data_IF_705557069932
#
_entry.id   IF_705557069932
#
_cell.length_a   1.000
_cell.length_b   1.000
_cell.length_c   1.000
_cell.angle_alpha   90.00
_cell.angle_beta   90.00
_cell.angle_gamma   90.00
#
_symmetry.space_group_name_H-M   'P 1'
#
loop_
_entity.id
_entity.type
_entity.pdbx_description
1 polymer ?
#
# COMPACT_ATOMS: atom_id res chain seq x y z
N UNK A 1 -26.98 11.60 2.94
CA UNK A 1 -26.25 11.26 4.72
C UNK A 1 -24.80 11.02 4.22
N UNK A 2 -23.61 11.66 4.86
CA UNK A 2 -22.28 11.73 4.23
C UNK A 2 -22.03 10.38 5.23
N UNK A 3 -22.58 9.74 5.91
CA UNK A 3 -22.23 8.58 7.08
C UNK A 3 -21.59 7.49 6.23
N UNK A 4 -22.34 7.36 5.03
CA UNK A 4 -21.21 6.25 3.97
C UNK A 4 -20.72 6.19 2.98
N UNK A 5 -19.86 7.28 3.38
CA UNK A 5 -18.73 7.63 2.43
C UNK A 5 -17.51 7.38 4.13
N UNK A 6 -16.26 6.63 2.84
CA UNK A 6 -14.83 6.55 4.09
C UNK A 6 -13.66 8.40 3.23
N UNK A 7 -13.28 8.14 3.87
CA UNK A 7 -12.01 9.38 2.71
C UNK A 7 -10.73 9.11 3.71
N UNK A 8 -9.79 8.53 2.84
CA UNK A 8 -8.59 8.23 3.12
C UNK A 8 -7.56 8.93 2.55
N UNK A 9 -6.83 9.49 3.36
CA UNK A 9 -5.30 10.46 2.89
C UNK A 9 -4.13 9.66 2.58
N UNK A 10 -3.46 9.77 1.35
CA UNK A 10 -2.66 9.24 0.70
C UNK A 10 -1.54 9.54 1.18
N UNK A 11 -0.76 8.86 2.30
CA UNK A 11 0.95 9.18 2.81
C UNK A 11 1.84 8.44 1.81
N UNK A 12 2.39 9.13 1.22
CA UNK A 12 2.94 8.72 0.29
C UNK A 12 4.43 9.75 -0.67
N UNK A 13 4.30 10.08 0.87
CA UNK A 13 5.87 11.14 0.56
C UNK A 13 6.20 12.16 1.79
N UNK A 14 7.68 12.10 1.99
CA UNK A 14 7.94 12.74 3.29
C UNK A 14 7.48 13.82 3.71
N UNK A 15 7.12 15.18 2.93
CA UNK A 15 6.10 16.02 3.81
C UNK A 15 5.10 15.51 4.60
N UNK A 16 4.23 14.52 3.47
CA UNK A 16 2.96 14.09 4.30
C UNK A 16 3.18 13.15 5.47
N UNK A 17 4.34 12.81 5.96
CA UNK A 17 4.82 11.81 6.55
C UNK A 17 4.96 13.25 7.99
N UNK A 18 5.47 14.09 7.90
CA UNK A 18 6.06 15.04 8.66
C UNK A 18 4.68 15.79 8.76
N UNK A 19 3.82 15.97 8.18
CA UNK A 19 2.06 16.21 8.26
C UNK A 19 1.33 15.28 8.98
N UNK A 20 1.61 14.30 9.07
CA UNK A 20 0.69 13.15 9.59
C UNK A 20 -0.24 13.86 10.80
N UNK A 21 0.23 13.66 11.50
CA UNK A 21 -0.55 14.29 13.20
C UNK A 21 -1.71 15.06 12.65
N UNK A 22 -1.40 16.11 11.90
CA UNK A 22 -2.07 17.41 11.77
C UNK A 22 -3.28 16.62 10.23
N UNK A 23 -3.25 15.43 9.19
CA UNK A 23 -3.38 14.49 8.60
C UNK A 23 -4.94 13.71 9.52
N UNK A 24 -4.11 13.35 10.64
CA UNK A 24 -5.49 13.00 11.52
C UNK A 24 -6.27 13.50 12.14
N UNK A 25 -5.65 14.89 12.58
CA UNK A 25 -7.06 15.66 13.61
C UNK A 25 -7.64 16.15 12.46
N UNK A 26 -7.71 16.13 11.30
CA UNK A 26 -8.66 16.59 9.78
C UNK A 26 -9.88 15.98 10.00
N UNK A 27 -11.36 17.00 10.25
CA UNK A 27 -12.06 16.14 9.90
C UNK A 27 -12.72 15.44 8.91
N UNK A 28 -13.11 14.40 9.28
CA UNK A 28 -13.78 13.55 7.83
C UNK A 28 -12.68 12.52 7.14
N UNK A 29 -11.40 12.81 7.92
CA UNK A 29 -10.47 11.71 7.72
C UNK A 29 -10.74 10.60 8.17
N UNK A 30 -10.93 9.17 7.74
CA UNK A 30 -11.26 7.81 8.22
C UNK A 30 -9.87 6.92 8.45
N UNK A 31 -9.21 7.72 7.76
CA UNK A 31 -8.11 6.60 7.35
C UNK A 31 -6.79 6.96 6.76
N UNK A 32 -5.89 6.15 6.97
CA UNK A 32 -4.34 6.85 5.80
C UNK A 32 -4.80 5.61 4.96
N UNK A 33 -4.09 5.91 3.69
CA UNK A 33 -3.41 4.90 2.80
C UNK A 33 -1.68 5.33 2.32
N UNK A 34 -1.00 4.22 2.77
CA UNK A 34 -0.34 4.46 2.25
C UNK A 34 0.23 3.62 0.72
N UNK A 35 0.70 4.23 -0.39
CA UNK A 35 1.78 4.09 -1.26
C UNK A 35 2.69 3.92 -1.21
N UNK A 36 3.52 2.53 -1.62
CA UNK A 36 4.30 2.19 -0.85
C UNK A 36 5.50 2.51 -2.50
N UNK A 37 4.99 2.05 -3.72
CA UNK A 37 6.09 2.38 -4.73
C UNK A 37 6.24 4.09 -4.44
N UNK A 38 5.44 4.96 -4.67
CA UNK A 38 5.56 6.45 -4.70
C UNK A 38 6.28 7.13 -3.46
N UNK A 39 5.86 6.70 -2.69
CA UNK A 39 6.59 6.46 -1.29
C UNK A 39 8.03 6.48 -1.35
N UNK A 40 8.33 5.13 -1.89
CA UNK A 40 10.00 4.70 -1.99
C UNK A 40 10.71 5.77 -3.15
N UNK A 41 10.21 6.53 -4.29
CA UNK A 41 10.04 7.47 -5.45
C UNK A 41 10.62 8.44 -4.50
N UNK A 42 9.48 9.35 -3.28
CA UNK A 42 9.83 10.20 -2.67
C UNK A 42 10.78 10.11 -1.89
N UNK A 43 11.31 8.77 -1.30
CA UNK A 43 11.91 8.53 -0.32
C UNK A 43 13.65 8.33 -0.94
N UNK A 44 13.69 7.77 -1.77
CA UNK A 44 14.80 8.03 -2.63
C UNK A 44 14.79 9.22 -3.56
N UNK A 45 14.54 10.41 -3.53
CA UNK A 45 14.78 11.56 -4.67
C UNK A 45 14.53 10.90 -5.66
N UNK A 46 13.52 9.96 -6.06
CA UNK A 46 13.49 9.44 -7.66
C UNK A 46 14.03 8.49 -8.32
N UNK A 47 15.24 8.04 -7.37
CA UNK A 47 16.07 7.23 -8.11
C UNK A 47 15.76 5.61 -7.99
N UNK A 48 14.84 5.21 -7.09
CA UNK A 48 14.11 3.85 -7.20
C UNK A 48 12.61 3.75 -6.86
N UNK A 49 11.99 2.87 -7.85
CA UNK A 49 10.42 2.41 -7.43
C UNK A 49 10.79 0.79 -7.03
N UNK A 50 10.58 1.01 -5.25
CA UNK A 50 10.84 -0.27 -4.82
C UNK A 50 9.88 -0.30 -3.84
N UNK A 51 8.77 -0.74 -3.38
CA UNK A 51 7.87 -1.06 -2.62
C UNK A 51 8.30 -1.36 -1.22
N UNK A 52 9.29 -2.48 -1.05
CA UNK A 52 9.80 -3.02 -0.14
C UNK A 52 11.41 -2.38 0.07
N UNK A 53 11.35 -0.94 0.10
CA UNK A 53 12.73 -0.46 0.25
C UNK A 53 13.25 -0.54 1.91
N UNK A 54 14.02 -0.97 2.30
CA UNK A 54 14.54 -1.22 3.92
C UNK A 54 14.41 -0.11 4.68
N UNK A 55 14.74 0.76 3.94
CA UNK A 55 15.16 2.27 4.71
C UNK A 55 14.17 2.87 5.20
N UNK A 56 12.92 2.60 4.40
CA UNK A 56 11.35 3.20 4.61
C UNK A 56 10.86 2.84 5.55
N UNK A 57 10.99 1.28 5.92
CA UNK A 57 9.98 0.04 6.44
C UNK A 57 9.55 0.58 7.65
N UNK A 58 10.15 1.41 8.45
CA UNK A 58 10.11 2.08 10.13
C UNK A 58 9.28 3.05 9.63
N UNK A 59 9.35 3.82 9.15
CA UNK A 59 8.63 4.93 8.92
C UNK A 59 7.08 4.58 8.12
N UNK A 60 7.11 3.54 7.53
CA UNK A 60 5.71 2.96 6.98
C UNK A 60 5.09 2.24 8.15
N UNK A 61 5.67 1.30 9.28
CA UNK A 61 5.04 1.13 10.44
C UNK A 61 5.14 2.20 11.26
N UNK A 62 5.77 3.04 11.70
CA UNK A 62 5.40 4.16 12.29
C UNK A 62 3.92 4.92 12.03
N UNK A 63 3.61 5.26 10.40
CA UNK A 63 2.99 5.49 9.97
C UNK A 63 1.23 5.18 10.45
N UNK A 64 1.65 3.47 10.03
CA UNK A 64 0.36 2.27 10.55
C UNK A 64 -0.03 2.44 12.29
N UNK A 65 1.02 2.56 13.42
CA UNK A 65 0.82 2.96 14.69
C UNK A 65 0.03 3.82 14.85
N UNK A 66 0.42 5.33 14.19
CA UNK A 66 -0.10 6.45 14.48
C UNK A 66 -1.28 6.46 14.05
N UNK A 67 -1.32 6.30 12.83
CA UNK A 67 -3.14 6.13 12.40
C UNK A 67 -4.05 5.49 13.28
N UNK A 68 -3.68 4.12 13.80
CA UNK A 68 -4.40 3.23 14.84
C UNK A 68 -4.49 3.57 16.35
N UNK A 69 -3.23 4.31 16.95
CA UNK A 69 -3.61 5.19 17.75
C UNK A 69 -4.85 6.23 17.91
N UNK A 70 -4.89 7.01 16.88
CA UNK A 70 -5.92 8.24 16.42
C UNK A 70 -6.93 7.30 16.11
N UNK A 71 -7.15 5.99 16.24
CA UNK A 71 -8.75 5.45 16.10
C UNK A 71 -8.78 5.46 15.10
N UNK A 72 -8.05 5.36 13.56
CA UNK A 72 -8.47 5.80 12.16
C UNK A 72 -8.27 4.33 11.24
N UNK A 73 -8.36 3.82 10.53
CA UNK A 73 -7.70 3.15 9.24
C UNK A 73 -6.90 2.92 8.82
N UNK A 74 -5.52 2.01 9.20
CA UNK A 74 -4.49 1.79 8.40
C UNK A 74 -4.61 1.14 7.29
N UNK A 75 -4.52 1.85 6.10
CA UNK A 75 -4.65 0.89 4.62
C UNK A 75 -3.01 1.05 4.14
N UNK A 76 -2.89 -0.14 3.24
CA UNK A 76 -1.48 0.17 2.35
C UNK A 76 -1.72 -0.77 0.93
N UNK A 77 -0.89 -0.21 0.09
CA UNK A 77 -0.94 -0.62 -0.97
C UNK A 77 0.29 -2.07 -1.10
N UNK A 78 -0.73 -3.27 -1.79
CA UNK A 78 0.76 -4.61 -1.66
C UNK A 78 1.29 -4.78 -2.89
N UNK A 79 2.48 -5.04 -3.47
CA UNK A 79 2.68 -5.17 -4.66
C UNK A 79 3.25 -6.86 -4.43
N UNK A 80 3.84 -7.05 -3.55
CA UNK A 80 4.15 -8.70 -3.29
C UNK A 80 3.50 -9.12 -2.19
N UNK A 81 2.60 -10.23 -2.63
CA UNK A 81 1.85 -11.25 -1.64
C UNK A 81 2.78 -11.65 -0.61
N UNK A 82 3.87 -11.88 -0.59
CA UNK A 82 5.07 -12.02 0.84
C UNK A 82 4.73 -11.05 1.61
N UNK A 83 4.75 -10.31 1.51
CA UNK A 83 4.56 -8.85 2.45
C UNK A 83 3.47 -8.77 3.38
N UNK A 84 2.46 -9.42 2.42
CA UNK A 84 1.01 -8.95 3.81
C UNK A 84 1.34 -9.33 5.21
N UNK A 85 1.91 -10.35 5.30
CA UNK A 85 2.06 -10.73 6.86
C UNK A 85 2.82 -9.39 7.73
N UNK A 86 3.92 -9.14 6.74
CA UNK A 86 4.75 -8.36 7.89
C UNK A 86 3.81 -7.04 7.70
N UNK A 87 3.21 -6.10 6.75
CA UNK A 87 2.13 -4.70 6.88
C UNK A 87 1.15 -5.03 7.91
N UNK A 88 0.54 -6.15 8.02
CA UNK A 88 -0.12 -6.73 9.10
C UNK A 88 0.29 -6.51 10.42
N UNK A 89 1.85 -6.93 10.64
CA UNK A 89 2.49 -6.80 11.80
C UNK A 89 2.51 -5.50 12.55
N UNK A 90 3.00 -4.42 11.33
CA UNK A 90 2.76 -2.99 11.60
C UNK A 90 1.55 -2.30 12.12
N UNK A 91 0.80 -2.62 11.58
CA UNK A 91 -0.71 -2.66 12.19
C UNK A 91 -1.77 -1.91 11.25
N UNK A 92 -1.17 -2.25 9.96
CA UNK A 92 -1.99 -2.29 8.68
C UNK A 92 -3.68 -3.47 8.37
N UNK A 93 -4.69 -3.25 8.31
CA UNK A 93 -5.77 -4.17 8.02
C UNK A 93 -6.76 -3.96 6.98
N UNK A 94 -6.65 -3.04 6.01
CA UNK A 94 -7.23 -2.74 4.86
C UNK A 94 -5.85 -3.03 3.82
N UNK A 95 -6.00 -3.92 2.90
CA UNK A 95 -4.22 -4.40 2.01
C UNK A 95 -5.31 -4.15 0.75
N UNK A 96 -4.71 -3.45 0.15
CA UNK A 96 -5.62 -3.33 -2.03
C UNK A 96 -4.09 -3.74 -2.02
N UNK A 97 -4.62 -4.59 -2.96
CA UNK A 97 -3.54 -5.60 -3.94
C UNK A 97 -3.85 -6.06 -5.33
N UNK A 98 -2.93 -6.20 -6.34
CA UNK A 98 -3.72 -6.36 -7.57
C UNK A 98 -3.95 -5.19 -8.14
N UNK A 99 -3.96 -5.27 -9.28
CA UNK A 99 -4.91 -4.84 -10.47
C UNK A 99 -5.45 -5.55 -10.95
N UNK A 100 -6.67 -5.47 -11.83
CA UNK A 100 -7.23 -5.72 -13.16
C UNK A 100 -6.51 -6.17 -14.35
N UNK A 101 -5.32 -5.39 -14.55
CA UNK A 101 -4.57 -5.51 -15.45
C UNK A 101 -3.06 -6.70 -15.06
N UNK A 102 -2.99 -6.61 -13.99
CA UNK A 102 -2.24 -7.82 -13.62
C UNK A 102 -2.60 -9.25 -13.24
N UNK A 103 -4.10 -9.25 -13.05
CA UNK A 103 -4.79 -10.22 -13.19
C UNK A 103 -4.81 -11.17 -14.17
N UNK A 104 -5.50 -10.11 -15.04
CA UNK A 104 -5.46 -10.76 -16.57
C UNK A 104 -4.20 -11.21 -17.05
N UNK A 105 -3.07 -10.41 -16.92
CA UNK A 105 -1.63 -10.49 -17.57
C UNK A 105 -1.09 -11.89 -16.67
N UNK A 106 -1.63 -11.94 -15.30
CA UNK A 106 -0.85 -13.62 -14.56
C UNK A 106 -1.61 -14.54 -14.98
N UNK A 107 -3.16 -14.20 -15.90
CA UNK A 107 -3.96 -15.39 -15.55
C UNK A 107 -3.10 -15.80 -17.28
N UNK A 108 -3.40 -15.04 -18.14
CA UNK A 108 -3.32 -15.12 -19.58
C UNK A 108 -1.71 -15.86 -19.97
N UNK A 109 -0.54 -15.21 -18.79
CA UNK A 109 0.34 -16.39 -18.40
C UNK A 109 0.44 -18.13 -18.42
N UNK A 110 -0.46 -17.83 -17.25
CA UNK A 110 -0.91 -19.22 -16.71
C UNK A 110 -1.73 -20.55 -17.92
N UNK A 111 -2.60 -19.81 -18.66
CA UNK A 111 -2.92 -20.38 -19.70
C UNK A 111 -2.18 -20.85 -20.80
N UNK A 112 -1.77 -19.54 -21.16
CA UNK A 112 -0.53 -19.89 -22.64
C UNK A 112 0.89 -20.94 -22.07
N UNK A 113 0.97 -20.73 -20.51
CA UNK A 113 2.15 -21.72 -20.31
C UNK A 113 0.99 -23.22 -20.58
N UNK A 114 0.20 -23.53 -19.64
CA UNK A 114 -0.64 -24.51 -20.13
C UNK A 114 -0.66 -25.28 -21.16
N UNK A 115 -1.13 -24.40 -21.97
CA UNK A 115 -0.85 -24.82 -23.54
C UNK A 115 -0.09 -24.88 -24.58
N UNK A 116 1.03 -24.23 -24.24
CA UNK A 116 2.28 -24.62 -24.62
C UNK A 116 2.66 -26.55 -24.02
N UNK A 117 2.97 -26.36 -22.75
CA UNK A 117 3.13 -27.77 -22.26
C UNK A 117 2.44 -28.99 -22.93
N UNK A 118 0.86 -28.52 -23.21
CA UNK A 118 0.26 -29.97 -23.39
C UNK A 118 0.47 -30.02 -24.94
N UNK A 119 0.82 -29.49 -25.80
CA UNK A 119 1.62 -29.47 -27.43
C UNK A 119 3.20 -29.82 -27.26
N UNK A 120 3.64 -29.77 -26.34
CA UNK A 120 5.25 -29.99 -25.73
C UNK A 120 6.19 -28.86 -26.54
N UNK A 121 5.98 -27.91 -26.70
CA UNK A 121 6.77 -26.69 -26.77
C UNK A 121 7.09 -25.99 -25.46
#
# INVERSE_FOLDING_TARGET
SNQRTMAFAMVETRAAFEALDGILDTPGIDGIFVGPSDFSIAWSNGTTVNSTLESMMETVASIAERTRKAGKHAAIYVIEPAMAGRVVSMGYRLLAMGSDHTLISLGAKTLLKSMRDSIGA
#
